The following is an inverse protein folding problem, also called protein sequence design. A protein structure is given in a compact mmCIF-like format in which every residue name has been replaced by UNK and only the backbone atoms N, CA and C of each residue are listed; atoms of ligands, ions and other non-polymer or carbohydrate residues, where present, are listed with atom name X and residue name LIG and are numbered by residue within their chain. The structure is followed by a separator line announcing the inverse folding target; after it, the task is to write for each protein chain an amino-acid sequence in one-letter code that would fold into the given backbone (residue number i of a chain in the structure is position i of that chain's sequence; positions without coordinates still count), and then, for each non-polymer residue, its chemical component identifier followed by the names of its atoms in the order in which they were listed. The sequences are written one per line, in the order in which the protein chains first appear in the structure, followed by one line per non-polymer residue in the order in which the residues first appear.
data_IF_916974978113
#
_entry.id   IF_916974978113
#
_cell.length_a   1.000
_cell.length_b   1.000
_cell.length_c   1.000
_cell.angle_alpha   90.00
_cell.angle_beta   90.00
_cell.angle_gamma   90.00
#
_symmetry.space_group_name_H-M   'P 1'
#
loop_
_entity.id
_entity.type
_entity.pdbx_description
1 polymer ?
#
# COMPACT_ATOMS: atom_id res chain seq x y z
N UNK A 1 3.00 -3.51 22.45
CA UNK A 1 2.59 -3.14 21.13
C UNK A 1 2.86 -3.88 20.10
N UNK A 2 1.12 -4.41 19.47
CA UNK A 2 1.45 -5.02 18.28
C UNK A 2 0.91 -4.32 17.46
N UNK A 3 1.25 -4.71 16.28
CA UNK A 3 1.29 -3.80 14.63
C UNK A 3 0.98 -4.84 13.56
N UNK A 4 -0.13 -4.33 13.15
CA UNK A 4 -0.68 -5.47 11.90
C UNK A 4 -0.40 -4.25 10.24
N UNK A 5 -0.12 -4.66 9.82
CA UNK A 5 -0.07 -3.93 8.63
C UNK A 5 -1.25 -4.39 7.36
N UNK A 6 -1.93 -3.60 7.14
CA UNK A 6 -3.53 -3.58 6.57
C UNK A 6 -2.78 -3.06 4.90
N UNK A 7 -1.82 -1.76 4.43
CA UNK A 7 -1.55 -1.86 3.26
C UNK A 7 -0.29 -0.92 3.43
N UNK A 8 0.27 -1.37 1.67
CA UNK A 8 1.54 -0.96 1.42
C UNK A 8 1.36 -0.19 0.00
N UNK A 9 1.67 0.71 -0.43
CA UNK A 9 2.17 1.67 -1.29
C UNK A 9 3.23 1.73 -1.67
N UNK A 10 3.70 1.72 -2.56
CA UNK A 10 5.27 1.19 -3.23
C UNK A 10 5.29 3.06 -3.92
N UNK A 11 6.38 3.12 -3.63
CA UNK A 11 7.27 4.90 -4.56
C UNK A 11 7.37 3.75 -5.54
N UNK A 12 8.23 4.91 -6.89
CA UNK A 12 8.60 4.75 -7.89
C UNK A 12 10.33 4.53 -7.92
N UNK A 13 10.82 4.75 -6.32
CA UNK A 13 12.35 4.30 -6.06
C UNK A 13 12.52 2.97 -5.89
N UNK A 14 11.47 1.90 -5.51
CA UNK A 14 12.00 0.91 -4.74
C UNK A 14 12.28 0.92 -3.96
N UNK A 15 12.94 1.55 -3.02
CA UNK A 15 13.47 1.84 -1.45
C UNK A 15 12.57 2.61 -0.70
N UNK A 16 11.59 3.28 -1.26
CA UNK A 16 10.61 3.85 -0.36
C UNK A 16 9.09 3.32 -0.44
N UNK A 17 8.37 3.13 0.44
CA UNK A 17 6.98 2.75 0.62
C UNK A 17 5.94 3.29 1.94
N UNK A 18 5.05 4.26 2.14
CA UNK A 18 3.92 4.30 2.34
C UNK A 18 3.28 2.88 2.76
N UNK A 19 3.07 2.98 4.67
CA UNK A 19 2.21 1.70 4.88
C UNK A 19 1.36 2.35 5.69
N UNK A 20 -0.18 1.68 5.29
CA UNK A 20 -1.52 1.65 6.65
C UNK A 20 -1.44 0.97 7.65
N UNK A 21 -0.84 0.64 8.74
CA UNK A 21 -0.92 0.00 9.95
C UNK A 21 -2.22 0.25 10.98
N UNK A 22 -2.13 -1.18 11.53
CA UNK A 22 -3.16 -0.69 13.01
C UNK A 22 -2.41 -0.84 14.19
N UNK A 23 -1.79 0.27 14.36
CA UNK A 23 -1.41 -0.18 16.37
C UNK A 23 -2.30 -0.40 17.01
N UNK A 24 -1.49 -1.39 17.97
CA UNK A 24 -2.89 -1.64 19.38
C UNK A 24 -2.03 -1.47 20.27
N UNK A 25 -2.77 -0.95 21.33
CA UNK A 25 -1.58 -0.58 23.25
C UNK A 25 -1.83 -1.41 23.84
N UNK A 26 -1.50 -1.54 24.91
CA UNK A 26 -1.09 -2.77 26.00
C UNK A 26 -3.15 -2.48 26.47
N UNK A 27 -3.45 -1.43 25.73
CA UNK A 27 -4.84 -1.14 26.61
C UNK A 27 -5.67 -1.60 26.27
N UNK A 28 -5.56 -2.45 24.70
CA UNK A 28 -6.51 -2.93 23.89
C UNK A 28 -6.77 -1.95 22.94
N UNK A 29 -6.81 -0.42 23.07
CA UNK A 29 -6.89 0.70 22.19
C UNK A 29 -6.39 0.14 20.69
N UNK A 30 -6.46 0.61 19.74
CA UNK A 30 -6.02 0.35 18.52
C UNK A 30 -6.36 2.09 17.37
N UNK A 31 -5.19 2.62 17.14
CA UNK A 31 -4.80 3.66 15.98
C UNK A 31 -4.55 3.07 14.81
N UNK A 32 -5.47 3.84 14.08
CA UNK A 32 -4.78 3.56 12.36
C UNK A 32 -3.50 4.71 12.47
N UNK A 33 -2.40 4.40 11.34
CA UNK A 33 -1.00 4.52 11.44
C UNK A 33 -1.23 4.87 10.00
N UNK A 34 -0.35 6.01 9.52
CA UNK A 34 0.42 5.98 8.24
C UNK A 34 2.05 6.04 8.13
N UNK A 35 2.67 5.36 7.69
CA UNK A 35 4.23 5.40 8.27
C UNK A 35 4.67 4.94 7.02
N UNK A 36 5.69 6.39 6.47
CA UNK A 36 6.72 6.34 5.93
C UNK A 36 7.79 5.50 5.99
N UNK A 37 8.28 4.40 5.12
CA UNK A 37 9.52 3.50 5.25
C UNK A 37 10.04 3.39 4.34
N UNK A 38 11.73 3.32 5.10
CA UNK A 38 12.70 3.13 3.98
C UNK A 38 13.16 1.85 4.11
N UNK A 39 13.92 1.23 3.03
CA UNK A 39 14.92 0.24 3.07
C UNK A 39 15.94 0.11 3.22
N UNK A 40 16.74 -0.62 4.10
CA UNK A 40 18.33 -0.48 4.02
C UNK A 40 18.74 -2.11 3.62
N UNK A 41 20.13 -2.59 3.07
CA UNK A 41 20.35 -4.08 2.91
C UNK A 41 20.69 -4.57 4.12
N UNK A 42 20.72 -3.62 5.44
CA UNK A 42 21.34 -4.04 6.75
C UNK A 42 20.25 -4.40 7.22
N UNK A 43 18.94 -4.09 7.72
CA UNK A 43 17.76 -3.80 8.55
C UNK A 43 16.62 -4.02 7.89
N UNK A 44 16.54 -4.18 6.53
CA UNK A 44 15.26 -4.24 5.97
C UNK A 44 14.20 -2.99 6.03
N UNK A 45 12.97 -2.65 6.20
CA UNK A 45 12.61 -1.73 5.93
C UNK A 45 12.15 -1.33 7.23
N UNK A 46 12.32 0.05 7.71
CA UNK A 46 12.26 0.81 8.92
C UNK A 46 11.62 2.09 8.73
N UNK A 47 10.81 2.64 9.90
CA UNK A 47 9.91 3.63 9.44
C UNK A 47 10.86 4.96 9.75
N UNK A 48 10.74 5.72 8.94
CA UNK A 48 11.21 6.89 8.59
C UNK A 48 10.36 8.67 9.57
N UNK A 49 9.06 8.13 9.52
CA UNK A 49 7.79 9.21 9.78
C UNK A 49 6.80 7.90 10.13
N UNK A 50 5.82 8.48 11.07
CA UNK A 50 4.58 7.94 11.69
C UNK A 50 3.85 8.95 11.90
N UNK A 51 2.79 9.03 11.45
CA UNK A 51 1.38 9.57 11.92
C UNK A 51 0.31 9.48 12.09
N UNK A 52 -0.21 9.35 13.30
CA UNK A 52 -1.65 9.01 14.08
C UNK A 52 -2.55 9.05 13.07
N UNK A 53 -3.78 8.47 12.70
CA UNK A 53 -4.64 8.68 11.47
C UNK A 53 -6.07 9.14 13.09
N UNK A 54 -6.90 10.26 13.04
CA UNK A 54 -8.17 10.37 14.06
C UNK A 54 -9.27 9.18 13.17
N UNK A 55 -9.84 9.04 13.83
CA UNK A 55 -10.93 7.74 13.37
C UNK A 55 -11.95 8.85 12.11
N UNK A 56 -12.16 10.45 12.31
CA UNK A 56 -12.86 11.01 11.40
C UNK A 56 -12.10 11.08 10.10
N UNK A 57 -10.90 11.16 10.28
CA UNK A 57 -10.15 11.30 9.14
C UNK A 57 -9.52 10.22 8.18
N UNK A 58 -10.20 8.91 8.61
CA UNK A 58 -10.14 7.66 7.83
C UNK A 58 -11.13 7.47 6.54
N UNK A 59 -11.78 8.04 6.72
CA UNK A 59 -12.91 8.11 5.37
C UNK A 59 -12.25 8.71 4.00
N UNK A 60 -11.88 9.95 4.42
CA UNK A 60 -10.68 10.80 3.31
C UNK A 60 -9.66 10.30 3.24
N UNK A 61 -9.06 9.23 3.93
CA UNK A 61 -7.70 9.13 3.51
C UNK A 61 -8.02 7.74 2.99
N UNK A 62 -9.06 7.14 2.98
CA UNK A 62 -9.40 5.96 2.09
C UNK A 62 -9.70 6.16 0.65
N UNK A 63 -10.82 7.29 0.67
CA UNK A 63 -11.13 7.74 -0.72
C UNK A 63 -9.55 8.33 -1.83
N UNK A 64 -9.26 9.24 -1.04
CA UNK A 64 -7.74 9.97 -1.53
C UNK A 64 -7.04 8.66 -1.93
N UNK A 65 -6.48 7.50 -1.79
CA UNK A 65 -5.56 6.55 -1.56
C UNK A 65 -6.24 5.91 -2.72
N UNK A 66 -7.34 5.24 -2.68
CA UNK A 66 -8.28 4.63 -3.65
C UNK A 66 -8.25 5.67 -5.06
N UNK A 67 -8.57 6.71 -5.39
CA UNK A 67 -8.82 7.43 -5.85
C UNK A 67 -7.24 7.95 -7.09
N UNK A 68 -6.36 7.82 -6.27
CA UNK A 68 -5.15 7.89 -6.80
C UNK A 68 -4.61 7.00 -7.32
N UNK A 69 -4.82 5.33 -6.93
CA UNK A 69 -4.17 3.95 -7.99
C UNK A 69 -5.32 3.61 -9.13
N UNK A 70 -6.05 4.54 -9.02
CA UNK A 70 -7.22 4.16 -10.16
C UNK A 70 -6.22 5.13 -11.49
N UNK A 71 -4.82 5.66 -11.49
CA UNK A 71 -4.59 6.33 -12.52
C UNK A 71 -3.76 5.37 -13.02
N UNK A 72 -4.61 4.68 -14.20
CA UNK A 72 -4.37 3.71 -15.24
C UNK A 72 -2.67 3.80 -15.84
N UNK A 73 -2.16 2.86 -16.17
CA UNK A 73 -1.28 3.00 -16.61
C UNK A 73 -2.20 2.67 -18.17
N UNK A 74 -2.31 4.00 -18.64
CA UNK A 74 -2.18 3.99 -20.93
C UNK A 74 -1.14 3.36 -21.21
N UNK A 75 -1.28 2.10 -21.57
CA UNK A 75 -0.10 1.83 -22.49
C UNK A 75 0.26 2.69 -23.66
N UNK A 76 1.24 3.80 -24.02
CA UNK A 76 1.02 4.22 -25.22
C UNK A 76 1.60 2.96 -26.29
N UNK A 77 1.04 2.24 -26.70
CA UNK A 77 0.81 1.83 -28.35
C UNK A 77 -0.52 1.05 -28.54
N UNK A 78 -0.88 1.95 -29.77
CA UNK A 78 -1.94 0.98 -30.66
C UNK A 78 -2.16 -0.47 -30.80
N UNK A 79 -2.36 -1.62 -29.73
CA UNK A 79 -2.77 -2.92 -30.10
C UNK A 79 -4.12 -3.02 -28.96
N UNK A 80 -5.02 -3.64 -29.33
CA UNK A 80 -6.05 -3.73 -28.98
C UNK A 80 -5.55 -5.12 -27.98
N UNK A 81 -5.87 -4.93 -26.65
CA UNK A 81 -5.71 -6.02 -25.40
C UNK A 81 -6.73 -7.30 -26.02
N UNK A 82 -5.79 -7.96 -27.05
CA UNK A 82 -6.01 -9.32 -26.94
C UNK A 82 -5.88 -10.81 -25.72
N UNK A 83 -6.86 -10.61 -24.98
CA UNK A 83 -6.84 -11.72 -24.00
C UNK A 83 -6.62 -13.19 -24.58
N UNK A 84 -5.16 -13.33 -24.34
CA UNK A 84 -4.98 -15.28 -24.61
C UNK A 84 -5.35 -16.06 -24.14
N UNK A 85 -6.28 -16.82 -24.66
CA UNK A 85 -6.31 -18.18 -23.76
C UNK A 85 -5.83 -19.50 -24.37
N UNK A 86 -4.21 -19.49 -24.08
CA UNK A 86 -3.83 -20.47 -24.62
C UNK A 86 -3.36 -21.37 -23.33
N UNK A 87 -4.07 -22.84 -23.27
CA UNK A 87 -3.38 -23.30 -22.65
C UNK A 87 -4.27 -24.38 -21.14
N UNK A 88 -5.65 -24.58 -21.57
CA UNK A 88 -6.51 -25.99 -20.91
C UNK A 88 -6.82 -26.74 -21.53
N UNK A 89 -6.33 -27.35 -22.33
CA UNK A 89 -6.57 -28.50 -23.09
C UNK A 89 -5.23 -29.26 -23.83
N UNK A 90 -4.55 -29.63 -23.59
CA UNK A 90 -3.79 -30.73 -23.10
C UNK A 90 -3.91 -31.96 -21.98
N UNK A 91 -4.99 -33.15 -22.10
CA UNK A 91 -4.69 -33.87 -22.74
C UNK A 91 -4.79 -35.00 -22.18
#
# INVERSE_FOLDING_TARGET
MNSMILNVFPSDSGDQRLVLARESDSDGSSTLVLRQESRSPHVGWFVQSRIAIEPNQVAALKMTLTSNLVKEALPADETPAVLSFRSAMAG
#
